data_IF_874186000316
#
_entry.id   IF_874186000316
#
_cell.length_a   1.000
_cell.length_b   1.000
_cell.length_c   1.000
_cell.angle_alpha   90.00
_cell.angle_beta   90.00
_cell.angle_gamma   90.00
#
_symmetry.space_group_name_H-M   'P 1'
#
loop_
_entity.id
_entity.type
_entity.pdbx_description
1 polymer ?
#
# COMPACT_ATOMS: atom_id res chain seq x y z
N UNK A 1 -2.17 -10.44 6.56
CA UNK A 1 -3.06 -9.35 6.94
C UNK A 1 -3.75 -8.30 5.72
N UNK A 2 -4.61 -7.92 5.37
CA UNK A 2 -4.64 -7.00 4.03
C UNK A 2 -6.11 -6.70 4.32
N UNK A 3 -6.61 -5.30 4.92
CA UNK A 3 -8.63 -5.22 5.20
C UNK A 3 -8.72 -4.01 4.81
N UNK A 4 -9.53 -3.57 3.78
CA UNK A 4 -10.68 -2.85 3.56
C UNK A 4 -11.30 -2.44 2.46
N UNK A 5 -12.77 -2.76 1.94
CA UNK A 5 -13.55 -2.24 1.31
C UNK A 5 -12.92 -2.75 -0.68
N UNK A 6 -12.59 -3.91 -1.07
CA UNK A 6 -12.32 -4.30 -2.34
C UNK A 6 -13.43 -5.65 -2.08
N UNK A 7 -14.18 -5.60 -3.02
CA UNK A 7 -15.23 -6.83 -3.39
C UNK A 7 -14.52 -7.75 -4.26
N UNK A 8 -13.71 -8.10 -3.50
CA UNK A 8 -13.15 -9.08 -4.43
C UNK A 8 -12.94 -10.42 -3.27
N UNK A 9 -13.55 -11.41 -3.53
CA UNK A 9 -13.27 -13.04 -2.50
C UNK A 9 -11.63 -12.96 -3.16
N UNK A 10 -10.59 -12.48 -2.73
CA UNK A 10 -9.36 -12.77 -3.14
C UNK A 10 -8.73 -13.93 -1.79
N UNK A 11 -9.15 -15.02 -2.30
CA UNK A 11 -8.01 -16.61 -1.40
C UNK A 11 -7.13 -16.70 -2.47
N UNK A 12 -5.61 -16.76 -1.80
CA UNK A 12 -4.10 -16.62 -1.83
C UNK A 12 -4.32 -17.66 -0.74
N UNK A 13 -3.19 -18.63 -1.39
CA UNK A 13 -3.10 -20.10 -0.07
C UNK A 13 -1.96 -18.70 0.81
N UNK A 14 -1.95 -19.71 1.50
CA UNK A 14 -1.03 -18.33 2.86
C UNK A 14 -1.59 -16.84 3.21
N UNK A 15 -2.64 -16.32 2.66
CA UNK A 15 -2.87 -15.45 3.04
C UNK A 15 -4.32 -15.37 3.59
N UNK A 16 -4.89 -14.73 4.74
CA UNK A 16 -6.06 -14.99 4.87
C UNK A 16 -6.64 -13.09 5.35
N UNK A 17 -7.67 -13.31 4.94
CA UNK A 17 -8.60 -11.59 4.82
C UNK A 17 -8.84 -11.77 6.33
N UNK A 18 -8.74 -10.57 6.85
CA UNK A 18 -9.38 -9.75 8.31
C UNK A 18 -10.18 -9.29 8.02
N UNK A 19 -11.72 -8.97 8.87
CA UNK A 19 -12.13 -7.74 8.64
C UNK A 19 -11.83 -7.33 10.02
N UNK A 20 -12.75 -5.16 9.57
CA UNK A 20 -12.07 -4.50 10.82
C UNK A 20 -13.11 -3.68 10.65
N UNK A 21 -14.31 -2.98 11.86
CA UNK A 21 -14.96 -2.29 11.79
C UNK A 21 -14.57 -0.75 11.52
N UNK A 22 -13.77 -0.57 10.53
CA UNK A 22 -13.42 0.81 10.21
C UNK A 22 -11.39 0.60 9.45
N UNK A 23 -11.07 1.83 8.91
CA UNK A 23 -9.95 1.60 8.28
C UNK A 23 -9.04 1.83 9.43
N UNK A 24 -8.99 2.82 10.18
CA UNK A 24 -7.97 3.22 11.67
C UNK A 24 -7.89 1.88 11.84
N UNK A 25 -8.98 1.17 12.95
CA UNK A 25 -8.85 0.08 13.47
C UNK A 25 -7.93 -0.97 12.30
N UNK A 26 -8.43 -1.10 11.13
CA UNK A 26 -7.67 -1.81 10.16
C UNK A 26 -6.12 -1.44 10.30
N UNK A 27 -5.70 -0.28 9.94
CA UNK A 27 -4.23 0.40 9.90
C UNK A 27 -3.57 -0.26 11.48
N UNK A 28 -4.07 0.20 12.49
CA UNK A 28 -3.77 -0.47 13.59
C UNK A 28 -3.38 -1.93 14.00
N UNK A 29 -4.27 -2.84 13.20
CA UNK A 29 -4.18 -4.57 13.24
C UNK A 29 -3.31 -4.92 12.50
N UNK A 30 -2.89 -3.75 11.15
CA UNK A 30 -2.33 -4.18 10.53
C UNK A 30 -0.51 -3.93 11.19
N UNK A 31 -0.76 -2.50 11.63
CA UNK A 31 0.41 -2.59 12.51
C UNK A 31 0.88 -3.86 13.32
N UNK A 32 0.08 -4.17 14.40
CA UNK A 32 0.15 -4.71 15.31
C UNK A 32 0.91 -6.44 14.58
N UNK A 33 0.18 -6.72 14.02
CA UNK A 33 0.17 -7.62 12.89
C UNK A 33 1.58 -7.90 12.15
N UNK A 34 2.14 -6.96 11.64
CA UNK A 34 3.54 -6.35 11.03
C UNK A 34 4.55 -6.96 12.51
N UNK A 35 3.94 -5.78 13.82
CA UNK A 35 5.13 -6.12 14.80
C UNK A 35 5.27 -7.60 15.04
N UNK A 36 4.53 -8.62 14.74
CA UNK A 36 4.79 -10.01 15.04
C UNK A 36 5.35 -10.98 13.91
N UNK A 37 4.91 -10.39 12.90
CA UNK A 37 5.10 -11.15 11.66
C UNK A 37 6.16 -10.86 10.43
N UNK A 38 6.71 -9.49 11.04
CA UNK A 38 7.79 -8.81 10.42
C UNK A 38 7.18 -7.66 9.21
N UNK A 39 5.91 -7.98 8.80
CA UNK A 39 5.60 -6.98 7.85
C UNK A 39 3.74 -7.51 8.00
N UNK A 40 2.97 -6.30 7.67
CA UNK A 40 1.48 -5.40 7.65
C UNK A 40 1.19 -5.48 6.27
N UNK A 41 -0.06 -5.56 6.13
CA UNK A 41 -0.59 -5.02 5.16
C UNK A 41 -1.79 -4.78 5.06
N UNK A 42 -2.27 -3.33 4.54
CA UNK A 42 -3.60 -2.46 4.62
C UNK A 42 -4.43 -2.22 3.54
N UNK A 43 -5.29 -2.80 3.19
CA UNK A 43 -6.62 -2.03 2.00
C UNK A 43 -6.95 -1.27 1.99
N UNK A 44 -7.68 0.08 1.30
CA UNK A 44 -8.48 0.74 1.85
C UNK A 44 -8.99 1.53 0.27
N UNK A 45 -10.40 1.55 0.49
CA UNK A 45 -10.93 2.34 -0.77
C UNK A 45 -10.40 4.09 -0.47
N UNK A 46 -10.59 4.16 -2.59
CA UNK A 46 -10.00 6.06 -1.87
C UNK A 46 -10.55 7.06 -1.30
N UNK A 47 -10.19 7.73 -1.05
CA UNK A 47 -10.97 9.26 -0.19
C UNK A 47 -11.21 8.64 0.84
N UNK A 48 -12.30 8.51 1.72
CA UNK A 48 -12.77 8.21 2.83
C UNK A 48 -11.99 7.04 3.79
N UNK A 49 -11.79 6.24 3.22
CA UNK A 49 -10.86 4.78 3.48
C UNK A 49 -9.35 5.41 4.08
N UNK A 50 -8.67 5.70 2.66
CA UNK A 50 -7.43 6.14 3.19
C UNK A 50 -7.28 7.14 4.28
N UNK A 51 -7.86 8.25 4.06
CA UNK A 51 -7.75 9.25 4.93
C UNK A 51 -7.99 9.38 6.35
N UNK A 52 -9.05 8.00 6.84
CA UNK A 52 -9.23 7.15 8.04
C UNK A 52 -8.08 6.85 8.31
N UNK A 53 -7.82 5.43 7.37
CA UNK A 53 -6.01 5.08 7.93
C UNK A 53 -4.98 5.89 8.19
N UNK A 54 -5.14 7.04 7.48
CA UNK A 54 -3.71 8.00 7.69
C UNK A 54 -3.06 7.61 8.80
N UNK A 55 -3.51 8.18 10.01
CA UNK A 55 -3.32 8.05 11.03
C UNK A 55 -2.75 6.66 11.95
N UNK A 56 -3.04 6.00 11.86
CA UNK A 56 -2.19 4.10 11.97
C UNK A 56 -1.12 4.53 11.03
N UNK A 57 -0.84 4.95 9.76
CA UNK A 57 -0.07 4.91 8.81
C UNK A 57 1.25 5.48 9.56
N UNK A 58 0.87 6.70 10.28
CA UNK A 58 1.43 7.63 10.61
C UNK A 58 2.44 7.39 12.20
N UNK A 59 1.35 6.38 12.53
CA UNK A 59 1.73 5.97 13.90
C UNK A 59 3.21 4.64 13.46
N UNK A 60 2.57 3.60 12.43
CA UNK A 60 3.39 2.61 11.57
C UNK A 60 4.78 3.63 11.28
N UNK A 61 5.00 4.87 10.77
CA UNK A 61 5.78 5.86 10.53
C UNK A 61 6.66 5.80 11.55
N UNK A 62 6.01 6.82 12.80
CA UNK A 62 7.13 7.00 13.85
C UNK A 62 7.82 5.50 14.36
N UNK A 63 6.98 4.42 14.49
CA UNK A 63 7.46 3.15 15.58
C UNK A 63 8.67 1.97 14.72
N UNK A 64 8.67 2.49 13.32
CA UNK A 64 9.58 2.27 12.55
C UNK A 64 8.93 0.67 12.18
N UNK A 65 8.02 0.72 11.82
CA UNK A 65 6.45 -0.88 11.39
C UNK A 65 6.20 -0.96 10.20
N UNK A 66 6.96 -1.84 9.29
CA UNK A 66 6.54 -2.02 7.79
C UNK A 66 4.94 -2.69 7.89
N UNK A 67 4.51 -1.56 7.10
CA UNK A 67 3.14 -1.79 6.69
C UNK A 67 2.88 -1.20 5.40
N UNK A 68 2.69 -1.87 4.34
CA UNK A 68 2.16 -1.91 3.01
C UNK A 68 0.49 -1.39 3.18
N UNK A 69 0.37 -0.72 2.75
CA UNK A 69 -0.91 0.41 2.42
C UNK A 69 -1.09 0.55 0.88
N UNK A 70 -1.84 -0.77 0.63
CA UNK A 70 -2.76 -0.49 -0.40
C UNK A 70 -4.04 0.36 -0.77
N UNK A 71 -4.31 0.86 -1.56
CA UNK A 71 -5.42 1.64 -1.68
C UNK A 71 -5.95 1.55 -3.33
N UNK A 72 -7.10 1.22 -3.42
CA UNK A 72 -7.42 0.99 -4.73
C UNK A 72 -8.60 2.06 -5.32
N UNK A 73 -8.11 2.79 -6.43
CA UNK A 73 -8.45 4.27 -6.57
C UNK A 73 -9.16 4.00 -7.91
N UNK A 74 -9.85 4.87 -8.02
CA UNK A 74 -11.01 5.04 -9.88
C UNK A 74 -10.23 4.65 -10.91
N UNK A 75 -11.11 4.30 -11.63
CA UNK A 75 -10.63 3.78 -13.75
C UNK A 75 -9.64 4.51 -13.71
N UNK A 76 -8.77 4.50 -14.47
CA UNK A 76 -7.39 5.68 -15.08
C UNK A 76 -8.17 6.51 -15.61
N UNK A 77 -8.99 5.81 -16.39
CA UNK A 77 -10.15 6.95 -18.05
C UNK A 77 -10.89 7.61 -16.82
N UNK A 78 -11.08 7.48 -15.70
CA UNK A 78 -12.21 8.24 -14.83
C UNK A 78 -11.00 9.46 -14.61
N UNK A 79 -9.65 8.87 -13.91
CA UNK A 79 -9.17 9.95 -13.30
C UNK A 79 -8.55 10.92 -14.71
N UNK A 80 -7.86 10.61 -15.93
CA UNK A 80 -7.47 11.21 -16.87
C UNK A 80 -9.01 12.66 -17.38
N UNK A 81 -10.20 12.04 -17.67
CA UNK A 81 -11.20 13.08 -17.93
C UNK A 81 -11.25 14.05 -17.07
N UNK A 82 -10.92 13.97 -15.31
CA UNK A 82 -10.94 14.86 -14.08
C UNK A 82 -12.25 14.72 -14.07
N UNK A 83 -13.56 13.64 -13.58
CA UNK A 83 -14.27 13.45 -13.54
C UNK A 83 -15.07 14.08 -11.97
N UNK A 84 -16.16 14.50 -11.88
CA UNK A 84 -16.10 14.99 -10.33
C UNK A 84 -16.89 13.56 -9.92
N UNK A 85 -15.85 12.69 -9.36
CA UNK A 85 -16.75 11.56 -8.66
C UNK A 85 -16.71 11.71 -6.93
N UNK A 86 -17.90 10.69 -6.89
CA UNK A 86 -17.76 10.30 -5.39
C UNK A 86 -16.56 10.23 -4.50
N UNK A 87 -16.08 10.55 -3.34
CA UNK A 87 -15.16 10.28 -2.91
C UNK A 87 -13.87 11.20 -3.05
N UNK A 88 -13.74 12.44 -4.24
CA UNK A 88 -12.67 13.47 -4.56
C UNK A 88 -13.10 15.08 -3.59
N UNK A 89 -12.10 15.77 -3.65
CA UNK A 89 -11.99 17.02 -3.57
C UNK A 89 -12.89 17.55 -4.43
N UNK A 90 -13.47 17.60 -5.68
CA UNK A 90 -14.04 18.04 -6.72
C UNK A 90 -13.39 19.10 -7.52
N UNK A 91 -12.28 18.85 -7.39
CA UNK A 91 -10.75 19.56 -8.02
C UNK A 91 -10.53 19.15 -9.48
N UNK A 92 -11.12 18.32 -9.39
CA UNK A 92 -10.41 17.57 -10.60
C UNK A 92 -8.78 16.66 -10.23
N UNK A 93 -8.50 16.41 -8.84
CA UNK A 93 -6.96 16.24 -8.43
C UNK A 93 -7.34 15.31 -7.92
N UNK A 94 -6.60 13.83 -8.47
CA UNK A 94 -6.79 12.49 -7.97
C UNK A 94 -5.88 12.18 -7.22
N UNK A 95 -4.67 12.48 -7.37
CA UNK A 95 -3.27 12.77 -6.56
C UNK A 95 -3.16 12.66 -4.95
N UNK A 96 -4.30 13.64 -5.02
CA UNK A 96 -3.95 14.85 -3.91
C UNK A 96 -4.13 13.93 -2.48
N UNK A 97 -4.68 13.03 -2.31
CA UNK A 97 -4.87 11.84 -0.98
C UNK A 97 -3.44 10.85 -1.32
N UNK A 98 -3.09 10.35 -2.44
CA UNK A 98 -1.36 10.03 -2.42
C UNK A 98 -0.60 10.57 -2.09
N UNK A 99 -0.71 11.99 -2.81
CA UNK A 99 0.12 13.31 -1.86
C UNK A 99 0.06 13.59 -0.40
N UNK A 100 -0.35 13.41 0.67
CA UNK A 100 -0.62 13.60 1.83
C UNK A 100 0.03 11.91 2.25
N UNK A 101 -0.03 11.35 1.80
CA UNK A 101 0.94 9.79 2.20
C UNK A 101 2.44 9.73 2.06
N UNK A 102 2.91 10.47 1.07
CA UNK A 102 4.30 10.77 1.23
C UNK A 102 5.16 11.59 2.09
N UNK A 103 4.70 11.88 3.40
CA UNK A 103 4.94 12.39 4.24
C UNK A 103 4.80 11.02 5.36
N UNK A 104 4.07 10.64 5.57
CA UNK A 104 3.87 9.38 6.25
C UNK A 104 4.34 8.10 5.76
N UNK A 105 5.42 8.06 4.33
CA UNK A 105 5.50 6.74 3.98
C UNK A 105 7.11 7.12 3.30
N UNK A 106 7.61 5.56 3.30
CA UNK A 106 9.21 6.00 2.92
C UNK A 106 8.86 5.57 1.35
N UNK A 107 8.15 4.93 0.79
CA UNK A 107 7.61 4.81 -0.53
C UNK A 107 6.59 4.85 -1.28
N UNK A 108 6.16 5.16 -1.91
CA UNK A 108 4.98 5.75 -2.90
C UNK A 108 4.56 5.20 -4.31
N UNK A 109 3.77 4.64 -4.42
CA UNK A 109 2.97 4.68 -6.00
C UNK A 109 1.96 4.70 -6.36
N UNK A 110 2.15 4.98 -7.76
CA UNK A 110 0.43 4.72 -8.37
C UNK A 110 0.89 3.69 -9.51
N UNK A 111 0.08 2.53 -9.69
CA UNK A 111 0.62 1.92 -10.90
C UNK A 111 0.21 2.04 -12.11
N UNK A 112 0.38 1.42 -12.91
CA UNK A 112 0.08 2.08 -14.02
C UNK A 112 0.73 0.18 -14.75
N UNK A 113 -0.02 0.24 -15.71
CA UNK A 113 0.09 -1.17 -16.84
C UNK A 113 1.64 -1.11 -17.08
N UNK A 114 2.60 -0.28 -17.21
CA UNK A 114 3.93 -0.25 -17.33
C UNK A 114 5.25 -0.13 -16.14
N UNK A 115 4.40 0.29 -15.04
CA UNK A 115 5.25 0.18 -14.10
C UNK A 115 5.15 -0.45 -13.46
N UNK A 116 4.14 -1.51 -13.06
CA UNK A 116 3.43 -2.35 -12.25
C UNK A 116 4.11 -3.45 -11.19
N UNK A 117 4.92 -4.20 -12.28
CA UNK A 117 6.24 -4.83 -11.82
C UNK A 117 7.71 -4.14 -11.21
N UNK A 118 8.27 -3.12 -11.96
CA UNK A 118 9.19 -2.56 -11.30
C UNK A 118 8.74 -1.57 -9.74
N UNK A 119 7.93 -1.17 -9.68
CA UNK A 119 6.99 -0.34 -8.65
C UNK A 119 6.84 -1.58 -7.44
N UNK A 120 5.98 -2.39 -7.67
CA UNK A 120 5.89 -3.15 -6.78
C UNK A 120 6.87 -3.45 -5.66
N UNK A 121 7.89 -4.22 -6.44
CA UNK A 121 8.73 -4.77 -5.98
C UNK A 121 10.03 -3.72 -5.36
N UNK A 122 10.05 -2.12 -5.69
CA UNK A 122 10.43 -0.75 -5.26
C UNK A 122 10.28 -0.81 -3.70
N UNK A 123 8.82 -0.64 -4.16
CA UNK A 123 8.15 0.06 -2.59
C UNK A 123 8.22 -1.63 -1.30
N UNK A 124 8.11 -2.81 -2.23
CA UNK A 124 8.03 -3.78 -0.64
C UNK A 124 9.65 -3.99 -0.12
N UNK A 125 10.54 -3.58 -1.13
CA UNK A 125 11.88 -3.37 -0.53
C UNK A 125 12.57 -2.56 0.18
N UNK A 126 11.74 -1.47 -0.08
CA UNK A 126 12.02 -0.29 0.71
C UNK A 126 11.10 -0.37 1.98
N UNK A 127 9.80 -0.75 2.24
CA UNK A 127 8.89 -0.93 3.14
C UNK A 127 9.50 -1.63 4.27
N UNK A 128 10.43 -2.79 3.60
CA UNK A 128 11.12 -3.97 4.63
C UNK A 128 12.62 -3.52 5.31
N UNK A 129 13.23 -3.17 4.33
CA UNK A 129 14.66 -2.44 4.27
C UNK A 129 14.72 -1.06 5.22
N UNK A 130 13.65 -0.77 5.14
CA UNK A 130 13.97 0.71 6.40
C UNK A 130 12.54 0.61 7.26
N UNK A 131 12.36 -0.53 7.55
CA UNK A 131 11.52 -0.78 8.62
C UNK A 131 10.03 0.55 8.59
N UNK A 132 9.86 0.93 7.31
CA UNK A 132 8.88 1.89 7.07
C UNK A 132 7.59 1.44 6.30
N UNK A 133 6.25 2.21 6.68
CA UNK A 133 5.23 1.73 6.12
C UNK A 133 5.30 2.20 4.31
N UNK A 134 4.99 1.97 3.52
CA UNK A 134 4.72 2.43 2.13
C UNK A 134 2.89 2.12 1.68
N UNK A 135 3.22 3.02 0.37
CA UNK A 135 1.71 3.42 -0.07
C UNK A 135 1.32 2.81 -1.91
N UNK A 136 0.68 2.02 -1.95
CA UNK A 136 0.30 1.65 -3.47
C UNK A 136 -0.93 2.04 -3.59
N UNK A 137 -0.82 3.04 -4.86
CA UNK A 137 -2.38 3.19 -5.61
C UNK A 137 -2.36 2.59 -6.60
N UNK A 138 -3.78 2.04 -6.56
CA UNK A 138 -3.67 0.70 -7.62
C UNK A 138 -5.26 0.93 -8.48
N UNK A 139 -5.17 1.61 -9.67
CA UNK A 139 -6.87 1.24 -10.41
C UNK A 139 -7.50 0.23 -10.33
N UNK A 140 -8.66 0.20 -10.04
CA UNK A 140 -9.47 -0.82 -10.15
C UNK A 140 -9.58 -1.36 -11.56
N UNK A 141 -9.37 -0.73 -12.97
CA UNK A 141 -9.41 -1.24 -13.95
C UNK A 141 -8.02 -1.87 -14.30
N UNK A 142 -6.95 -1.51 -13.19
CA UNK A 142 -5.84 -2.52 -13.90
C UNK A 142 -5.74 -3.58 -12.89
N UNK A 143 -6.93 -3.93 -11.83
CA UNK A 143 -6.38 -4.87 -10.80
C UNK A 143 -6.37 -6.59 -11.55
N UNK A 144 -7.61 -6.55 -13.04
CA UNK A 144 -7.63 -7.49 -14.07
C UNK A 144 -6.94 -7.73 -14.72
N UNK A 145 -6.04 -6.90 -14.65
CA UNK A 145 -4.88 -6.92 -16.38
C UNK A 145 -3.67 -7.56 -15.77
N UNK A 146 -3.40 -8.81 -16.55
CA UNK A 146 -2.14 -9.60 -16.91
C UNK A 146 -1.50 -9.08 -17.41
N UNK A 147 -0.04 -9.16 -16.52
CA UNK A 147 1.12 -8.52 -17.49
C UNK A 147 1.90 -9.94 -16.91
N UNK A 148 2.44 -10.07 -18.39
CA UNK A 148 3.75 -11.12 -18.43
C UNK A 148 4.66 -10.46 -17.60
N UNK A 149 5.52 -11.76 -16.61
CA UNK A 149 6.26 -11.62 -15.42
C UNK A 149 7.41 -12.74 -15.85
N UNK A 150 8.57 -12.19 -16.73
CA UNK A 150 9.71 -13.28 -16.27
C UNK A 150 9.75 -13.87 -15.29
N UNK A 151 10.04 -15.47 -14.74
CA UNK A 151 10.19 -15.50 -13.81
C UNK A 151 11.79 -15.60 -13.48
N UNK A 152 12.66 -15.52 -13.88
CA UNK A 152 13.93 -14.91 -14.28
C UNK A 152 13.99 -13.62 -13.52
N UNK A 153 13.57 -12.66 -13.83
CA UNK A 153 13.15 -11.24 -13.32
C UNK A 153 12.98 -10.87 -11.75
N UNK A 154 11.63 -11.80 -11.35
CA UNK A 154 11.42 -11.81 -9.96
C UNK A 154 12.52 -12.48 -8.86
N UNK A 155 13.56 -11.41 -8.55
CA UNK A 155 14.34 -11.50 -7.30
C UNK A 155 13.50 -11.67 -6.23
N UNK A 156 13.79 -12.72 -5.18
CA UNK A 156 13.38 -13.38 -3.52
C UNK A 156 14.05 -11.59 -3.10
N UNK A 157 12.62 -11.31 -2.46
CA UNK A 157 12.46 -10.15 -1.51
C UNK A 157 13.21 -10.35 -0.45
N UNK A 158 14.42 -9.56 -0.59
CA UNK A 158 15.87 -9.19 0.42
C UNK A 158 15.24 -9.30 2.28
N UNK A 159 14.70 -10.53 2.25
CA UNK A 159 14.70 -10.61 3.83
C UNK A 159 15.81 -10.22 5.44
N UNK A 160 17.33 -9.85 4.39
CA UNK A 160 17.92 -9.85 5.49
C UNK A 160 18.48 -8.67 5.92
N UNK A 161 18.20 -8.41 7.27
CA UNK A 161 18.54 -6.75 8.07
C UNK A 161 19.82 -6.66 7.51
N UNK A 162 20.15 -5.60 7.25
CA UNK A 162 21.28 -5.03 7.02
C UNK A 162 21.89 -4.58 8.53
N UNK A 163 23.00 -5.96 9.02
CA UNK A 163 23.66 -4.94 10.77
C UNK A 163 23.86 -4.41 10.20
N UNK A 164 23.12 -3.54 11.62
CA UNK A 164 23.66 -2.28 12.36
C UNK A 164 24.98 -2.31 12.20
N UNK A 165 25.75 -0.45 11.39
CA UNK A 165 27.03 0.14 11.38
C UNK A 165 27.94 -1.05 12.93
N UNK A 166 28.69 -1.36 12.93
CA UNK A 166 29.58 -1.33 14.35
C UNK A 166 30.32 -0.05 15.02
N UNK A 167 29.80 1.11 14.26
CA UNK A 167 30.68 2.41 14.41
C UNK A 167 29.84 3.03 15.84
N UNK A 168 28.25 2.82 15.74
CA UNK A 168 27.45 3.52 16.87
C UNK A 168 27.48 2.97 18.00
N UNK A 169 28.69 3.76 18.82
CA UNK A 169 28.47 3.33 20.03
C UNK A 169 28.47 5.71 20.58
#
# INVERSE_FOLDING_TARGET
MIIHNFYFDIDFDGIQWGNNCNELNASYAADGYARMRGIGVLVTTFGVGELSAINGIAGSYAEMVSVVHIVGTLPTASQASGAILHHTLGNGDFLVFANMYKEVTIAHTNLTKTNAIEEIDRVLNECLNKSRPAYIGLAVDLSDHEINVDPLSIEPLKRSLVRNPRDVH
#
